data_IF_008750359940
#
_entry.id   IF_008750359940
#
_cell.length_a   1.000
_cell.length_b   1.000
_cell.length_c   1.000
_cell.angle_alpha   90.00
_cell.angle_beta   90.00
_cell.angle_gamma   90.00
#
_symmetry.space_group_name_H-M   'P 1'
#
loop_
_entity.id
_entity.type
_entity.pdbx_description
1 polymer ?
#
# COMPACT_ATOMS: atom_id res chain seq x y z
N UNK A 1 -22.54 -38.84 13.96
CA UNK A 1 -23.94 -38.53 13.47
C UNK A 1 -23.81 -37.68 12.01
N UNK A 2 -24.14 -38.17 11.16
CA UNK A 2 -24.19 -38.05 9.52
C UNK A 2 -24.86 -36.70 9.69
N UNK A 3 -24.10 -35.74 8.76
CA UNK A 3 -24.67 -34.15 8.17
C UNK A 3 -24.35 -33.95 6.52
N UNK A 4 -25.32 -33.81 5.94
CA UNK A 4 -25.22 -33.71 4.81
C UNK A 4 -25.42 -32.02 4.55
N UNK A 5 -24.75 -31.53 3.51
CA UNK A 5 -24.68 -29.65 3.53
C UNK A 5 -24.63 -30.10 2.12
N UNK A 6 -25.18 -29.00 1.78
CA UNK A 6 -25.56 -28.56 0.72
C UNK A 6 -24.70 -26.75 0.22
N UNK A 7 -23.87 -26.49 -0.46
CA UNK A 7 -23.32 -25.29 -0.53
C UNK A 7 -23.20 -24.97 -1.79
N UNK A 8 -22.86 -23.33 -2.39
CA UNK A 8 -22.56 -22.91 -3.69
C UNK A 8 -21.39 -21.72 -3.36
N UNK A 9 -20.66 -22.01 -4.48
CA UNK A 9 -19.70 -20.27 -4.10
C UNK A 9 -20.62 -19.27 -4.63
N UNK A 10 -20.31 -17.98 -3.40
CA UNK A 10 -21.01 -16.90 -4.20
C UNK A 10 -20.03 -15.75 -5.35
N UNK A 11 -18.78 -16.44 -5.26
CA UNK A 11 -17.68 -15.58 -6.39
C UNK A 11 -18.82 -15.62 -7.84
N UNK A 12 -19.86 -16.70 -8.06
CA UNK A 12 -20.42 -16.70 -8.99
C UNK A 12 -21.74 -15.54 -9.16
N UNK A 13 -21.83 -14.42 -8.18
CA UNK A 13 -22.84 -13.73 -8.04
C UNK A 13 -22.64 -12.15 -8.12
N UNK A 14 -20.66 -12.01 -7.96
CA UNK A 14 -20.37 -10.76 -7.73
C UNK A 14 -20.06 -10.33 -8.72
N UNK A 15 -20.52 -8.75 -8.95
CA UNK A 15 -19.90 -8.14 -10.03
C UNK A 15 -19.03 -8.28 -10.80
N UNK A 16 -17.91 -8.54 -12.12
CA UNK A 16 -16.79 -8.85 -12.11
C UNK A 16 -15.85 -7.49 -12.30
N UNK A 17 -14.55 -7.37 -12.19
CA UNK A 17 -14.14 -5.91 -12.05
C UNK A 17 -14.01 -5.42 -13.23
N UNK A 18 -14.33 -6.11 -14.65
CA UNK A 18 -13.99 -5.77 -15.51
C UNK A 18 -15.70 -5.51 -16.02
N UNK A 19 -16.89 -5.30 -14.81
CA UNK A 19 -18.23 -4.69 -15.13
C UNK A 19 -18.30 -3.48 -14.79
N UNK A 20 -17.14 -3.05 -13.88
CA UNK A 20 -17.62 -1.56 -13.14
C UNK A 20 -17.33 -0.32 -14.37
N UNK A 21 -18.29 0.39 -14.63
CA UNK A 21 -18.04 1.69 -15.79
C UNK A 21 -16.94 2.62 -15.32
N UNK A 22 -16.92 3.83 -16.25
CA UNK A 22 -15.89 5.01 -15.93
C UNK A 22 -17.00 5.84 -14.94
N UNK A 23 -18.46 5.55 -15.00
CA UNK A 23 -18.99 5.88 -13.78
C UNK A 23 -19.21 5.51 -12.74
N UNK A 24 -19.26 4.33 -12.44
CA UNK A 24 -19.08 3.31 -11.50
C UNK A 24 -17.64 4.19 -10.44
N UNK A 25 -16.36 4.05 -11.08
CA UNK A 25 -15.40 4.51 -10.57
C UNK A 25 -15.37 5.89 -10.14
N UNK A 26 -15.90 7.04 -10.91
CA UNK A 26 -15.89 7.93 -10.78
C UNK A 26 -16.99 8.64 -9.85
N UNK A 27 -17.79 7.79 -9.54
CA UNK A 27 -18.92 8.00 -8.34
C UNK A 27 -18.47 7.55 -6.88
N UNK A 28 -17.59 6.82 -7.24
CA UNK A 28 -16.82 5.74 -5.78
C UNK A 28 -15.97 6.94 -5.35
N UNK A 29 -15.28 7.23 -6.64
CA UNK A 29 -13.98 8.39 -5.68
C UNK A 29 -14.51 9.70 -5.37
N UNK A 30 -15.84 10.27 -6.35
CA UNK A 30 -16.50 11.27 -5.53
C UNK A 30 -16.93 11.42 -4.20
N UNK A 31 -17.67 9.99 -3.72
CA UNK A 31 -18.10 9.44 -2.63
C UNK A 31 -16.82 9.29 -1.59
N UNK A 32 -15.87 8.64 -2.13
CA UNK A 32 -14.80 8.45 -0.70
C UNK A 32 -13.83 9.51 -0.93
N UNK A 33 -13.31 10.43 -1.42
CA UNK A 33 -12.71 11.58 -1.86
C UNK A 33 -11.68 11.60 -1.00
N UNK A 34 -11.75 11.81 0.18
CA UNK A 34 -11.14 12.64 1.33
C UNK A 34 -10.52 11.01 2.12
N UNK A 35 -11.13 10.15 1.68
CA UNK A 35 -10.34 8.63 2.13
C UNK A 35 -9.16 8.28 0.69
N UNK A 36 -9.39 8.43 0.35
CA UNK A 36 -8.56 7.96 -1.60
C UNK A 36 -7.61 8.65 -1.65
N UNK A 37 -7.40 10.06 -1.04
CA UNK A 37 -6.72 10.86 -1.06
C UNK A 37 -4.99 10.16 -1.40
N UNK A 38 -3.73 10.34 -2.18
CA UNK A 38 -3.04 9.55 -2.02
C UNK A 38 -1.99 10.94 -1.59
N UNK A 39 -1.03 10.73 -0.81
CA UNK A 39 0.03 11.17 -0.66
C UNK A 39 1.13 11.01 -1.07
N UNK A 40 2.10 12.11 -1.89
CA UNK A 40 2.57 12.44 -2.75
C UNK A 40 4.00 13.52 -2.07
N UNK A 41 4.91 12.92 -2.56
CA UNK A 41 6.62 13.80 -1.69
C UNK A 41 7.27 14.08 -2.80
N UNK A 42 8.50 15.12 -2.35
CA UNK A 42 8.98 15.47 -3.31
C UNK A 42 10.23 15.59 -2.04
N UNK A 43 11.44 15.08 -2.53
CA UNK A 43 12.65 14.53 -1.55
C UNK A 43 13.41 14.46 -2.11
N UNK A 44 14.98 14.76 -1.31
CA UNK A 44 16.36 14.98 -2.09
C UNK A 44 17.17 14.05 -0.45
N UNK A 45 18.05 13.27 -1.36
CA UNK A 45 18.75 12.38 -0.04
C UNK A 45 20.23 11.82 -1.09
N UNK A 46 21.39 11.50 -0.41
CA UNK A 46 22.41 11.50 -0.87
C UNK A 46 22.43 9.85 -0.23
N UNK A 47 23.74 8.78 -0.80
CA UNK A 47 24.55 7.51 -0.37
C UNK A 47 25.25 7.83 0.17
N UNK A 48 25.66 7.87 1.60
CA UNK A 48 26.72 7.96 2.43
C UNK A 48 27.61 6.35 2.96
N UNK A 49 28.63 6.40 2.27
CA UNK A 49 29.76 4.91 2.78
C UNK A 49 31.34 5.42 3.05
N UNK A 50 31.76 4.39 3.05
CA UNK A 50 33.32 4.39 3.42
C UNK A 50 34.05 5.53 2.55
N UNK A 51 33.51 4.34 0.96
CA UNK A 51 33.98 5.25 -0.29
C UNK A 51 34.11 6.72 -0.60
N UNK A 52 32.66 7.08 -0.45
CA UNK A 52 32.63 8.62 -0.59
C UNK A 52 32.95 9.97 0.46
N UNK A 53 32.30 9.18 1.98
CA UNK A 53 32.81 10.09 3.05
C UNK A 53 33.94 9.92 3.36
N UNK A 54 34.95 9.09 2.91
CA UNK A 54 36.36 8.94 3.85
C UNK A 54 37.28 8.14 2.91
N UNK A 55 37.22 7.68 1.73
CA UNK A 55 38.02 7.48 0.47
C UNK A 55 38.74 6.23 0.78
N UNK A 56 37.98 5.46 1.55
CA UNK A 56 38.58 4.07 1.38
C UNK A 56 36.80 2.77 1.71
N UNK A 57 37.52 1.28 1.62
CA UNK A 57 36.19 0.32 1.27
C UNK A 57 35.75 -0.09 2.93
N UNK A 58 36.47 0.31 4.06
CA UNK A 58 36.03 -0.11 5.22
C UNK A 58 35.45 0.73 6.20
N UNK A 59 33.99 0.23 6.96
CA UNK A 59 33.69 0.99 8.25
C UNK A 59 34.39 0.90 9.02
N UNK A 60 35.26 2.16 9.05
CA UNK A 60 36.20 2.16 10.68
C UNK A 60 35.82 3.56 11.36
N UNK A 61 36.36 3.67 12.26
CA UNK A 61 36.09 4.43 13.44
C UNK A 61 35.43 6.16 12.70
N UNK A 62 36.55 6.47 11.74
CA UNK A 62 36.58 7.69 11.06
C UNK A 62 35.45 7.85 10.42
N UNK A 63 34.94 7.01 9.88
CA UNK A 63 33.56 6.81 8.96
C UNK A 63 32.13 7.17 10.00
N UNK A 64 32.29 6.38 11.20
CA UNK A 64 31.25 6.44 12.09
C UNK A 64 31.83 7.95 12.51
N UNK A 65 32.84 8.50 13.15
CA UNK A 65 32.82 9.73 13.62
C UNK A 65 32.22 11.02 12.67
N UNK A 66 32.26 11.02 11.45
CA UNK A 66 31.55 11.52 10.15
C UNK A 66 30.42 11.68 10.10
N UNK A 67 29.59 10.07 10.51
CA UNK A 67 28.17 9.96 10.43
C UNK A 67 27.55 11.13 11.54
N UNK A 68 28.44 10.89 13.12
CA UNK A 68 28.39 11.46 14.55
C UNK A 68 28.12 12.78 14.17
N UNK A 69 28.72 13.29 12.87
CA UNK A 69 29.41 14.92 13.13
C UNK A 69 28.16 15.17 12.07
N UNK A 70 27.50 14.36 11.24
CA UNK A 70 26.39 14.80 10.66
C UNK A 70 25.20 14.93 11.26
N UNK A 71 25.23 14.07 12.13
CA UNK A 71 23.92 13.72 13.35
C UNK A 71 23.62 15.19 13.68
N UNK A 72 25.02 15.30 14.57
CA UNK A 72 25.10 16.72 14.97
C UNK A 72 24.84 18.35 14.16
N UNK A 73 25.38 17.95 13.56
CA UNK A 73 24.83 19.46 11.96
C UNK A 73 23.87 19.05 11.99
N UNK A 74 22.71 18.36 11.74
CA UNK A 74 21.29 18.09 11.79
C UNK A 74 20.67 18.75 12.93
N UNK A 75 21.02 18.22 14.24
CA UNK A 75 20.39 18.54 15.36
C UNK A 75 20.80 20.15 15.61
N UNK A 76 21.93 20.84 15.22
CA UNK A 76 22.38 22.17 15.23
C UNK A 76 21.76 22.87 13.98
N UNK A 77 20.16 22.49 13.32
CA UNK A 77 19.57 22.94 12.19
C UNK A 77 20.12 23.14 10.84
N UNK A 78 21.39 22.55 10.55
CA UNK A 78 22.21 22.75 9.33
C UNK A 78 21.43 22.50 7.75
N UNK A 79 21.40 23.35 7.35
CA UNK A 79 20.72 22.49 6.07
C UNK A 79 21.04 21.67 5.10
N UNK A 80 20.30 21.20 4.61
CA UNK A 80 20.98 19.74 3.78
C UNK A 80 21.72 19.96 2.99
N UNK A 81 21.90 20.94 2.16
CA UNK A 81 22.34 21.44 0.99
C UNK A 81 23.72 21.96 1.56
N UNK A 82 23.63 22.49 2.78
CA UNK A 82 25.22 23.25 3.14
C UNK A 82 26.11 22.10 3.71
N UNK A 83 25.34 20.58 4.34
CA UNK A 83 25.84 19.13 4.19
C UNK A 83 26.64 18.90 3.19
N UNK A 84 25.71 18.57 2.14
CA UNK A 84 26.07 18.11 0.94
C UNK A 84 26.95 18.92 0.11
N UNK A 85 27.13 20.10 0.15
CA UNK A 85 27.81 20.58 -0.42
C UNK A 85 29.46 20.85 0.33
N UNK A 86 29.40 20.69 1.81
CA UNK A 86 30.30 20.56 2.58
C UNK A 86 31.16 19.20 2.65
N UNK A 87 30.32 17.70 2.31
CA UNK A 87 30.78 16.84 1.95
C UNK A 87 31.63 16.81 0.52
N UNK A 88 31.01 17.42 -0.73
CA UNK A 88 31.56 17.65 -1.82
C UNK A 88 30.84 16.32 -2.65
N UNK A 89 29.38 16.19 -2.24
CA UNK A 89 28.55 15.02 -2.91
C UNK A 89 27.58 15.68 -4.01
N UNK A 90 26.90 14.62 -4.43
CA UNK A 90 25.55 15.30 -5.65
C UNK A 90 24.47 14.18 -5.01
N UNK A 91 23.26 15.08 -4.58
CA UNK A 91 22.19 14.88 -4.41
C UNK A 91 21.19 14.46 -5.57
N UNK A 92 20.51 13.05 -5.03
CA UNK A 92 19.34 12.46 -5.85
C UNK A 92 18.24 13.21 -5.67
N UNK A 93 17.52 13.73 -6.49
CA UNK A 93 16.20 14.85 -6.09
C UNK A 93 15.03 13.48 -7.06
N UNK A 94 14.57 13.25 -6.11
CA UNK A 94 12.79 12.75 -6.56
C UNK A 94 11.84 13.39 -6.53
N UNK A 95 11.10 13.63 -7.32
CA UNK A 95 9.66 14.80 -7.61
C UNK A 95 8.26 13.97 -7.58
N UNK A 96 7.42 14.42 -7.27
CA UNK A 96 6.11 13.84 -7.10
C UNK A 96 6.09 12.02 -6.66
N UNK A 97 6.76 12.29 -5.93
CA UNK A 97 7.23 10.13 -5.48
C UNK A 97 5.33 9.75 -4.75
N UNK A 98 5.05 8.99 -5.37
CA UNK A 98 4.00 8.25 -4.91
C UNK A 98 4.72 6.79 -4.26
N UNK A 99 4.11 6.01 -3.39
CA UNK A 99 4.53 4.90 -2.94
C UNK A 99 3.74 3.76 -3.97
N UNK A 100 5.04 2.82 -4.18
CA UNK A 100 4.15 1.58 -5.12
C UNK A 100 5.58 0.69 -4.83
N UNK A 101 4.89 -0.60 -4.78
CA UNK A 101 5.92 -1.86 -4.97
C UNK A 101 7.12 -2.02 -5.77
N UNK A 102 7.00 -0.95 -7.23
CA UNK A 102 7.94 -1.27 -7.97
C UNK A 102 9.38 -0.27 -7.71
N UNK A 103 8.88 0.80 -6.58
CA UNK A 103 9.82 1.76 -6.26
C UNK A 103 10.97 1.22 -5.50
N UNK A 104 12.34 1.60 -6.00
CA UNK A 104 13.94 1.33 -4.87
C UNK A 104 13.30 1.43 -3.82
N UNK A 105 13.68 0.15 -3.18
CA UNK A 105 13.26 0.31 -1.31
C UNK A 105 14.25 1.35 -0.43
N UNK A 106 15.36 1.91 -0.96
CA UNK A 106 15.55 3.44 -0.22
C UNK A 106 14.57 4.57 -0.32
N UNK A 107 13.86 4.77 -1.68
CA UNK A 107 13.11 5.54 -1.88
C UNK A 107 11.58 5.16 -1.25
N UNK A 108 11.13 3.81 -0.71
CA UNK A 108 10.09 3.49 0.07
C UNK A 108 10.06 3.93 1.60
N UNK A 109 11.41 3.44 2.05
CA UNK A 109 12.34 3.75 3.23
C UNK A 109 11.79 5.00 3.60
N UNK A 110 12.23 6.20 2.77
CA UNK A 110 12.60 7.69 3.03
C UNK A 110 10.60 7.88 2.68
N UNK A 111 10.04 7.49 2.14
CA UNK A 111 8.30 7.48 1.63
C UNK A 111 8.02 7.62 3.55
N UNK A 112 7.93 6.18 3.74
CA UNK A 112 7.77 5.62 5.08
C UNK A 112 8.19 6.41 6.59
N UNK A 113 8.94 6.94 6.05
CA UNK A 113 9.92 7.96 7.54
C UNK A 113 9.48 9.77 7.00
N UNK A 114 8.80 9.97 6.05
CA UNK A 114 8.15 11.45 5.51
C UNK A 114 7.67 12.08 6.51
N UNK A 115 7.09 11.67 7.93
CA UNK A 115 7.21 12.84 8.88
C UNK A 115 8.34 13.30 9.72
N UNK A 116 9.26 12.59 9.39
CA UNK A 116 11.03 13.22 9.84
C UNK A 116 11.55 13.62 8.51
N UNK A 117 11.54 15.19 8.66
CA UNK A 117 11.13 16.12 7.35
C UNK A 117 13.21 16.06 7.20
N UNK A 118 13.57 15.90 7.74
CA UNK A 118 15.17 15.72 7.54
C UNK A 118 15.72 14.94 8.39
N UNK A 119 16.54 13.77 8.25
CA UNK A 119 17.20 12.91 9.23
C UNK A 119 18.25 11.79 7.91
N UNK A 120 19.29 11.36 9.18
CA UNK A 120 20.27 10.38 8.46
C UNK A 120 19.69 8.98 8.80
N UNK A 121 19.87 7.97 7.87
CA UNK A 121 18.96 6.36 8.20
C UNK A 121 20.25 5.66 8.03
N UNK A 122 20.21 4.67 8.90
CA UNK A 122 20.84 3.35 8.41
C UNK A 122 20.51 2.50 7.59
N UNK A 123 21.31 2.52 6.40
CA UNK A 123 20.57 1.44 5.46
C UNK A 123 21.34 -0.04 4.16
N UNK A 124 20.97 -1.48 4.87
CA UNK A 124 21.99 -1.99 5.09
C UNK A 124 23.39 -2.10 5.10
N UNK A 125 24.10 -1.63 4.11
CA UNK A 125 25.41 -1.59 3.58
C UNK A 125 26.12 0.00 3.61
N UNK A 126 25.46 0.82 4.11
CA UNK A 126 25.28 2.06 3.68
C UNK A 126 24.40 3.27 4.54
N UNK A 127 24.51 4.69 4.39
CA UNK A 127 23.90 5.29 5.23
C UNK A 127 23.34 6.20 4.22
N UNK A 128 21.72 6.83 4.82
CA UNK A 128 20.67 7.78 4.06
C UNK A 128 20.89 8.85 4.48
N UNK A 129 21.45 9.99 3.98
CA UNK A 129 20.53 11.37 4.48
C UNK A 129 19.72 11.65 3.46
N UNK A 130 18.81 11.94 4.12
CA UNK A 130 17.66 12.57 3.22
C UNK A 130 16.66 13.99 3.61
N UNK A 131 15.99 14.93 2.77
CA UNK A 131 15.16 15.65 3.29
C UNK A 131 14.06 15.62 2.52
N UNK A 132 13.19 16.23 3.26
CA UNK A 132 11.60 15.85 2.40
C UNK A 132 11.06 17.18 2.03
N UNK A 133 11.00 17.43 0.90
CA UNK A 133 10.88 19.22 0.50
C UNK A 133 9.87 19.25 0.27
N UNK A 134 8.68 18.51 -0.05
CA UNK A 134 7.08 18.61 0.00
C UNK A 134 6.46 17.64 0.26
N UNK A 135 5.74 17.80 1.29
CA UNK A 135 4.06 16.51 1.07
C UNK A 135 2.99 17.40 0.57
N UNK A 136 2.09 16.42 -0.41
CA UNK A 136 0.78 16.75 -1.09
C UNK A 136 -0.38 16.03 -0.85
N UNK A 137 -1.42 15.93 -0.31
CA UNK A 137 -2.23 14.80 -0.78
C UNK A 137 -3.05 15.42 -2.11
N UNK A 138 -3.15 14.65 -3.41
CA UNK A 138 -4.21 14.70 -4.29
C UNK A 138 -5.23 13.37 -4.34
N UNK A 139 -6.15 14.21 -5.09
CA UNK A 139 -7.24 13.11 -5.24
C UNK A 139 -6.78 12.11 -6.13
N UNK A 140 -6.91 10.86 -6.20
CA UNK A 140 -6.28 9.84 -7.22
C UNK A 140 -6.97 10.03 -8.67
N UNK A 141 -6.11 10.24 -9.37
CA UNK A 141 -5.94 10.29 -10.88
C UNK A 141 -6.86 8.79 -11.58
N UNK A 142 -7.80 8.51 -12.34
CA UNK A 142 -8.40 7.49 -12.93
C UNK A 142 -7.80 7.52 -14.36
N UNK A 143 -6.80 8.38 -14.67
CA UNK A 143 -5.78 8.12 -16.13
C UNK A 143 -4.89 7.40 -15.37
N UNK A 144 -4.07 7.43 -13.85
CA UNK A 144 -3.16 6.68 -13.68
C UNK A 144 -3.65 5.31 -13.94
N UNK A 145 -3.02 4.11 -14.77
CA UNK A 145 -3.33 3.06 -14.61
C UNK A 145 -4.01 1.98 -13.19
N UNK A 146 -2.27 2.65 -12.61
CA UNK A 146 -2.30 1.72 -10.75
C UNK A 146 -3.14 1.71 -10.30
N UNK A 147 -3.31 3.48 -10.32
CA UNK A 147 -4.15 4.13 -9.14
C UNK A 147 -6.14 3.63 -9.32
N UNK A 148 -6.24 3.49 -10.90
CA UNK A 148 -7.53 3.34 -11.55
C UNK A 148 -7.84 1.30 -11.05
N UNK A 149 -6.71 0.93 -11.34
CA UNK A 149 -6.42 -0.97 -10.23
C UNK A 149 -7.22 -0.99 -9.30
N UNK A 150 -6.45 0.11 -8.21
CA UNK A 150 -6.28 -0.27 -7.07
C UNK A 150 -8.18 0.25 -6.88
N UNK A 151 -8.55 1.59 -7.23
CA UNK A 151 -9.88 2.21 -7.36
C UNK A 151 -10.89 0.44 -7.26
N UNK A 152 -10.61 -0.01 -8.69
CA UNK A 152 -11.55 -1.15 -8.80
C UNK A 152 -11.57 -2.36 -7.77
N UNK A 153 -10.50 -2.80 -7.27
CA UNK A 153 -10.23 -3.27 -6.27
C UNK A 153 -10.96 -3.15 -5.16
N UNK A 154 -11.02 -1.56 -4.74
CA UNK A 154 -11.68 -1.00 -3.89
C UNK A 154 -13.42 -1.21 -3.76
N UNK A 155 -13.93 -0.60 -5.16
CA UNK A 155 -15.26 -0.52 -5.33
C UNK A 155 -15.29 -2.20 -5.49
N UNK A 156 -14.72 -3.30 -5.90
CA UNK A 156 -15.36 -5.00 -5.93
C UNK A 156 -15.60 -5.03 -4.41
N UNK A 157 -14.20 -4.86 -3.78
CA UNK A 157 -14.63 -5.67 -2.43
C UNK A 157 -15.68 -4.58 -1.38
N UNK A 158 -16.09 -3.29 -2.07
CA UNK A 158 -17.30 -2.63 -1.17
C UNK A 158 -18.67 -3.63 -2.12
N UNK A 159 -18.36 -3.88 -2.85
CA UNK A 159 -19.96 -4.47 -3.68
C UNK A 159 -20.08 -6.07 -3.23
N UNK A 160 -18.98 -6.14 -3.15
CA UNK A 160 -19.05 -7.91 -2.43
C UNK A 160 -19.82 -7.78 -1.09
N UNK A 161 -18.90 -6.96 -0.33
CA UNK A 161 -19.31 -6.62 1.10
C UNK A 161 -21.06 -6.31 0.87
N UNK A 162 -21.37 -5.42 0.53
CA UNK A 162 -22.92 -5.13 0.30
C UNK A 162 -23.83 -6.42 -0.13
N UNK A 163 -23.40 -7.00 -1.55
CA UNK A 163 -23.87 -8.10 -1.80
C UNK A 163 -24.22 -9.06 -0.51
N UNK A 164 -23.17 -9.46 -0.04
CA UNK A 164 -23.18 -10.29 1.35
C UNK A 164 -23.78 -10.32 2.31
N UNK A 165 -23.98 -8.51 2.81
CA UNK A 165 -24.76 -8.57 3.94
C UNK A 165 -25.98 -8.12 3.70
N UNK A 166 -26.74 -7.98 2.41
CA UNK A 166 -28.14 -8.03 1.98
C UNK A 166 -28.86 -9.57 1.69
N UNK A 167 -27.67 -10.65 1.06
CA UNK A 167 -28.26 -11.80 1.69
C UNK A 167 -28.17 -12.42 2.73
N UNK A 168 -27.12 -12.43 3.49
CA UNK A 168 -27.47 -12.10 4.78
C UNK A 168 -28.70 -12.04 5.86
N UNK A 169 -29.28 -10.57 5.51
CA UNK A 169 -30.26 -9.95 6.26
C UNK A 169 -31.48 -10.66 5.56
N UNK A 170 -31.76 -10.97 4.10
CA UNK A 170 -32.70 -11.75 3.42
C UNK A 170 -33.05 -13.04 4.10
N UNK A 171 -32.16 -14.00 4.47
CA UNK A 171 -31.50 -15.15 5.52
C UNK A 171 -32.36 -15.23 6.51
N UNK A 172 -31.30 -13.43 7.39
CA UNK A 172 -31.72 -13.55 8.91
C UNK A 172 -33.80 -13.38 8.84
N UNK A 173 -33.99 -12.44 8.17
CA UNK A 173 -35.25 -12.12 8.23
C UNK A 173 -36.08 -12.97 8.17
N UNK A 174 -35.81 -14.42 7.51
CA UNK A 174 -36.68 -15.41 6.90
C UNK A 174 -37.14 -14.93 5.25
N UNK A 175 -36.97 -14.21 4.51
CA UNK A 175 -37.30 -13.67 3.16
C UNK A 175 -36.40 -14.37 2.20
N UNK A 176 -36.06 -15.06 2.34
CA UNK A 176 -34.87 -16.01 2.13
C UNK A 176 -34.89 -17.57 2.03
N UNK A 177 -35.67 -18.03 1.31
CA UNK A 177 -36.00 -19.36 1.30
C UNK A 177 -35.08 -20.90 0.79
N UNK A 178 -35.54 -21.82 0.71
CA UNK A 178 -34.37 -22.92 -0.04
C UNK A 178 -35.25 -22.90 -1.19
N UNK A 179 -36.15 -22.66 -1.54
CA UNK A 179 -36.62 -22.28 -3.38
C UNK A 179 -35.70 -20.95 -4.05
N UNK A 180 -35.42 -20.15 -2.91
CA UNK A 180 -34.45 -19.49 -3.63
C UNK A 180 -32.60 -19.89 -3.60
N UNK A 181 -32.58 -20.53 -2.63
CA UNK A 181 -31.52 -21.08 -2.70
C UNK A 181 -31.14 -22.05 -3.73
N UNK A 182 -32.18 -23.08 -3.85
CA UNK A 182 -31.64 -24.35 -4.92
C UNK A 182 -31.96 -23.16 -6.45
N UNK A 183 -32.82 -22.15 -6.63
CA UNK A 183 -32.91 -21.29 -7.92
C UNK A 183 -31.73 -20.27 -8.16
N UNK A 184 -30.85 -20.21 -7.20
CA UNK A 184 -29.65 -19.44 -7.06
C UNK A 184 -28.91 -20.05 -7.30
N UNK A 185 -28.46 -21.54 -6.82
CA UNK A 185 -27.40 -22.25 -7.05
C UNK A 185 -27.46 -23.28 -7.94
N UNK A 186 -28.52 -23.58 -8.24
CA UNK A 186 -29.09 -24.43 -9.86
C UNK A 186 -27.76 -25.64 -10.21
N UNK A 187 -27.09 -25.41 -10.89
CA UNK A 187 -26.01 -26.65 -11.28
C UNK A 187 -24.78 -26.39 -10.81
N UNK A 188 -25.01 -24.63 -9.57
CA UNK A 188 -23.69 -25.00 -8.94
C UNK A 188 -23.39 -25.21 -7.38
N UNK A 189 -24.32 -26.10 -6.86
CA UNK A 189 -24.66 -26.56 -5.55
C UNK A 189 -23.92 -27.82 -5.73
N UNK A 190 -22.89 -27.51 -4.52
CA UNK A 190 -22.00 -29.05 -4.19
C UNK A 190 -22.84 -29.62 -3.32
N UNK A 191 -22.54 -31.08 -2.97
CA UNK A 191 -23.04 -31.39 -1.90
C UNK A 191 -21.96 -32.72 -1.05
N UNK A 192 -21.74 -32.06 0.36
CA UNK A 192 -20.76 -33.17 0.82
C UNK A 192 -21.19 -33.66 2.38
N UNK A 193 -21.05 -34.62 2.97
CA UNK A 193 -21.40 -35.64 3.46
C UNK A 193 -20.39 -35.93 4.54
N UNK A 194 -20.61 -35.37 5.79
CA UNK A 194 -19.72 -35.12 6.65
C UNK A 194 -20.16 -36.58 7.82
N UNK A 195 -19.38 -37.88 8.04
CA UNK A 195 -19.32 -38.59 8.60
C UNK A 195 -19.50 -39.01 10.20
N UNK A 196 -18.13 -38.19 10.42
CA UNK A 196 -17.72 -37.56 12.19
C UNK A 196 -17.37 -36.20 12.29
N UNK A 197 -17.52 -35.96 13.50
CA UNK A 197 -16.93 -34.29 13.98
C UNK A 197 -15.36 -34.08 13.34
N UNK A 198 -14.53 -35.51 13.21
CA UNK A 198 -13.34 -35.52 12.84
C UNK A 198 -12.76 -35.29 10.96
N UNK A 199 -13.91 -35.19 10.44
CA UNK A 199 -14.28 -35.24 9.02
C UNK A 199 -13.78 -33.93 8.42
N UNK A 200 -12.53 -33.49 8.46
CA UNK A 200 -11.62 -31.95 7.82
C UNK A 200 -11.63 -32.45 6.17
N UNK A 201 -12.89 -32.15 5.77
CA UNK A 201 -12.72 -31.19 4.34
C UNK A 201 -12.80 -30.06 4.24
#
# INVERSE_FOLDING_TARGET
>A
KKLNLEFFNLNYFYKKKEEFTEKDLSEFTRENKDKLKIEYIDFKYIILNPVNLIGTDEFNQVFFDKIDQIEIDISNDADFDDIVTKLNLSSINIKNFKFSEDKKEIEKKIYQLRNNKFDIIENENDYVLYKIQKTENREPDLNDKQTRNEIVELISQKNKFEYNNDLLNKIKNGVFKEQDFLNMGKNKIEKIKLNSVKDNS
#
